data_IF_042334975002
#
_entry.id   IF_042334975002
#
_cell.length_a   1.000
_cell.length_b   1.000
_cell.length_c   1.000
_cell.angle_alpha   90.00
_cell.angle_beta   90.00
_cell.angle_gamma   90.00
#
_symmetry.space_group_name_H-M   'P 1'
#
loop_
_entity.id
_entity.type
_entity.pdbx_description
1 polymer ?
#
# COMPACT_ATOMS: atom_id res chain seq x y z
N UNK A 1 -33.04 -6.02 -13.09
CA UNK A 1 -32.28 -5.30 -12.08
C UNK A 1 -31.14 -5.93 -10.71
N UNK A 2 -31.97 -7.38 -10.25
CA UNK A 2 -31.28 -7.65 -9.46
C UNK A 2 -30.03 -8.81 -10.42
N UNK A 3 -30.17 -9.35 -11.55
CA UNK A 3 -28.83 -9.96 -12.08
C UNK A 3 -27.57 -9.14 -12.21
N UNK A 4 -28.00 -7.71 -12.68
CA UNK A 4 -26.97 -6.62 -13.69
C UNK A 4 -25.99 -6.19 -11.49
N UNK A 5 -26.98 -6.69 -10.79
CA UNK A 5 -25.97 -6.54 -9.47
C UNK A 5 -25.65 -7.26 -9.23
N UNK A 6 -25.58 -8.13 -9.02
CA UNK A 6 -25.07 -9.62 -8.74
C UNK A 6 -23.78 -9.89 -9.34
N UNK A 7 -23.88 -9.59 -10.80
CA UNK A 7 -22.83 -9.52 -12.01
C UNK A 7 -21.65 -8.82 -11.66
N UNK A 8 -22.06 -7.62 -11.11
CA UNK A 8 -20.92 -6.58 -11.05
C UNK A 8 -20.06 -6.57 -9.52
N UNK A 9 -20.95 -7.21 -8.55
CA UNK A 9 -20.57 -7.64 -7.04
C UNK A 9 -19.08 -9.00 -7.52
N UNK A 10 -19.46 -9.81 -8.53
CA UNK A 10 -18.82 -10.89 -8.40
C UNK A 10 -17.69 -10.37 -9.41
N UNK A 11 -17.50 -9.18 -10.32
CA UNK A 11 -16.25 -8.86 -10.76
C UNK A 11 -15.88 -8.24 -10.21
N UNK A 12 -16.37 -7.20 -9.17
CA UNK A 12 -15.50 -6.42 -7.89
C UNK A 12 -14.67 -7.39 -7.10
N UNK A 13 -15.41 -8.81 -6.68
CA UNK A 13 -14.97 -9.47 -6.05
C UNK A 13 -13.83 -10.27 -6.65
N UNK A 14 -13.53 -10.32 -7.59
CA UNK A 14 -12.65 -11.18 -8.36
C UNK A 14 -11.19 -10.23 -8.68
N UNK A 15 -11.66 -8.93 -8.63
CA UNK A 15 -10.30 -7.98 -9.17
C UNK A 15 -9.76 -7.74 -7.49
N UNK A 16 -10.85 -7.65 -6.61
CA UNK A 16 -10.05 -7.33 -5.60
C UNK A 16 -9.56 -8.41 -4.98
N UNK A 17 -10.27 -9.63 -5.18
CA UNK A 17 -9.25 -11.10 -4.13
C UNK A 17 -8.44 -11.55 -5.24
N UNK A 18 -8.21 -11.83 -6.43
CA UNK A 18 -7.55 -12.26 -7.21
C UNK A 18 -6.09 -10.99 -7.31
N UNK A 19 -6.47 -9.71 -7.87
CA UNK A 19 -4.73 -9.01 -8.16
C UNK A 19 -4.18 -9.29 -6.48
N UNK A 20 -4.54 -8.97 -5.62
CA UNK A 20 -3.49 -8.64 -4.74
C UNK A 20 -3.13 -10.58 -4.03
N UNK A 21 -3.56 -11.36 -4.70
CA UNK A 21 -3.02 -12.80 -4.37
C UNK A 21 -1.97 -12.82 -5.37
N UNK A 22 -2.30 -12.74 -6.50
CA UNK A 22 -1.24 -13.02 -7.91
C UNK A 22 0.00 -11.51 -7.24
N UNK A 23 -0.46 -10.59 -6.95
CA UNK A 23 0.93 -9.69 -6.65
C UNK A 23 2.00 -10.46 -5.41
N UNK A 24 1.13 -10.61 -4.30
CA UNK A 24 1.75 -11.59 -3.34
C UNK A 24 2.33 -12.71 -4.11
N UNK A 25 2.03 -13.39 -4.57
CA UNK A 25 2.89 -15.15 -5.63
C UNK A 25 4.25 -14.26 -6.25
N UNK A 26 3.56 -13.09 -7.57
CA UNK A 26 4.65 -12.57 -7.79
C UNK A 26 6.24 -12.02 -7.39
N UNK A 27 5.55 -11.30 -6.20
CA UNK A 27 6.42 -10.70 -5.09
C UNK A 27 7.65 -11.66 -4.31
N UNK A 28 6.43 -12.77 -4.00
CA UNK A 28 7.51 -13.89 -3.36
C UNK A 28 7.96 -14.67 -4.20
N UNK A 29 7.89 -14.80 -4.78
CA UNK A 29 8.58 -15.62 -6.29
C UNK A 29 9.88 -15.28 -6.75
N UNK A 30 9.89 -14.20 -6.85
CA UNK A 30 10.86 -13.24 -7.60
C UNK A 30 12.40 -12.77 -6.07
N UNK A 31 10.83 -12.38 -5.24
CA UNK A 31 12.30 -12.27 -3.91
C UNK A 31 13.18 -13.23 -3.25
N UNK A 32 12.54 -14.78 -3.41
CA UNK A 32 12.64 -16.30 -3.29
C UNK A 32 13.36 -16.27 -4.30
N UNK A 33 13.56 -16.37 -5.70
CA UNK A 33 14.74 -16.93 -6.61
C UNK A 33 15.98 -15.67 -6.79
N UNK A 34 16.04 -14.30 -6.27
CA UNK A 34 16.86 -13.59 -5.86
C UNK A 34 18.10 -14.27 -5.03
N UNK A 35 17.30 -14.56 -3.76
CA UNK A 35 17.64 -15.49 -2.47
C UNK A 35 18.23 -16.40 -3.17
N UNK A 36 17.67 -17.44 -3.26
CA UNK A 36 18.20 -18.35 -3.92
C UNK A 36 19.46 -18.75 -4.65
N UNK A 37 19.73 -17.88 -5.96
CA UNK A 37 20.82 -17.39 -6.85
C UNK A 37 22.10 -16.49 -5.76
N UNK A 38 21.73 -15.47 -4.86
CA UNK A 38 22.75 -15.40 -4.01
C UNK A 38 23.25 -16.14 -3.03
N UNK A 39 22.49 -16.99 -2.01
CA UNK A 39 22.71 -18.16 -1.38
C UNK A 39 23.49 -18.94 -2.05
N UNK A 40 22.99 -19.44 -3.18
CA UNK A 40 24.06 -20.41 -3.96
C UNK A 40 25.41 -19.50 -4.31
N UNK A 41 25.40 -18.40 -4.61
CA UNK A 41 26.81 -17.90 -5.29
C UNK A 41 27.85 -17.68 -3.52
N UNK A 42 27.18 -17.30 -2.51
CA UNK A 42 27.89 -17.15 -1.66
C UNK A 42 28.22 -18.37 -0.28
N UNK A 43 27.41 -19.63 -0.66
CA UNK A 43 27.43 -20.44 0.35
C UNK A 43 26.47 -20.24 1.88
N UNK A 44 25.64 -19.12 1.79
CA UNK A 44 24.94 -18.50 2.73
C UNK A 44 23.90 -19.56 3.42
N UNK A 45 23.43 -19.61 4.56
CA UNK A 45 22.12 -19.99 4.89
C UNK A 45 21.06 -18.84 5.13
N UNK A 46 20.05 -19.70 4.05
CA UNK A 46 18.78 -18.43 4.44
C UNK A 46 17.85 -18.80 5.22
N UNK A 47 17.53 -17.76 5.31
CA UNK A 47 16.23 -17.19 6.60
C UNK A 47 14.97 -16.74 6.21
N UNK A 48 14.01 -16.96 6.71
CA UNK A 48 12.42 -16.47 6.82
C UNK A 48 12.24 -14.77 6.67
N UNK A 49 13.19 -14.82 7.43
CA UNK A 49 13.35 -12.98 8.02
C UNK A 49 13.83 -12.52 6.56
N UNK A 50 14.77 -12.67 5.66
CA UNK A 50 15.62 -12.20 4.25
C UNK A 50 14.59 -12.00 3.63
N UNK A 51 13.61 -12.90 3.25
CA UNK A 51 12.35 -13.28 2.56
C UNK A 51 11.57 -11.66 2.89
N UNK A 52 11.47 -11.61 4.12
CA UNK A 52 10.82 -10.22 4.48
C UNK A 52 11.01 -9.15 4.37
N UNK A 53 12.49 -8.87 4.56
CA UNK A 53 13.13 -7.77 4.33
C UNK A 53 13.83 -7.44 2.94
N UNK A 54 13.75 -8.52 1.82
CA UNK A 54 13.44 -8.76 0.38
C UNK A 54 12.03 -7.50 -0.17
N UNK A 55 11.04 -8.20 -0.03
CA UNK A 55 9.48 -8.15 -0.08
C UNK A 55 9.01 -6.71 0.67
N UNK A 56 9.96 -6.05 2.14
CA UNK A 56 9.23 -4.84 2.68
C UNK A 56 10.12 -4.02 1.74
N UNK A 57 11.85 -4.20 1.79
CA UNK A 57 13.09 -3.13 1.77
C UNK A 57 13.52 -3.26 2.99
N UNK A 58 14.81 -3.12 3.00
CA UNK A 58 14.99 -2.49 4.44
C UNK A 58 15.98 -1.27 4.29
N UNK A 59 15.97 -0.44 5.39
CA UNK A 59 16.85 0.93 5.36
C UNK A 59 18.37 1.31 4.56
N UNK A 60 18.98 -0.20 5.00
CA UNK A 60 20.28 -0.44 5.03
C UNK A 60 20.22 -1.40 3.26
N UNK A 61 19.63 -1.09 1.94
CA UNK A 61 19.00 -1.95 0.95
C UNK A 61 20.71 -1.43 0.19
N UNK A 62 22.13 -0.26 0.48
CA UNK A 62 23.08 -0.05 0.12
C UNK A 62 24.23 -1.14 0.95
N UNK A 63 23.77 -1.29 1.17
CA UNK A 63 25.05 -2.21 2.45
C UNK A 63 24.71 -3.74 2.84
N UNK A 64 23.73 -4.29 2.47
CA UNK A 64 22.95 -5.72 2.33
C UNK A 64 23.49 -6.42 1.15
N UNK A 65 24.14 -7.06 1.36
CA UNK A 65 24.94 -7.92 0.24
C UNK A 65 23.70 -8.62 -0.60
N UNK A 66 23.04 -9.37 0.65
CA UNK A 66 21.83 -10.34 -0.35
C UNK A 66 20.52 -9.67 -1.24
N UNK A 67 20.58 -8.41 -0.45
CA UNK A 67 19.79 -7.42 -1.02
C UNK A 67 20.26 -7.00 -2.07
N UNK A 68 21.13 -6.69 -2.77
CA UNK A 68 21.74 -6.47 -4.04
C UNK A 68 22.11 -5.57 -4.40
N UNK A 69 23.24 -4.82 -4.02
CA UNK A 69 23.97 -2.53 -4.44
C UNK A 69 23.05 -2.68 -6.25
N UNK A 70 22.05 -1.75 -6.10
CA UNK A 70 21.72 -0.95 -7.67
C UNK A 70 20.14 -1.69 -8.36
N UNK A 71 19.92 -3.07 -7.46
CA UNK A 71 18.92 -3.77 -8.23
C UNK A 71 17.26 -3.04 -7.86
N UNK A 72 17.24 -2.07 -9.03
CA UNK A 72 16.50 -1.27 -8.96
C UNK A 72 14.77 -1.89 -9.35
N UNK A 73 14.83 -3.71 -9.98
CA UNK A 73 14.02 -3.98 -10.09
C UNK A 73 13.10 -4.61 -9.00
N UNK A 74 14.00 -4.58 -7.51
CA UNK A 74 13.84 -4.95 -6.76
C UNK A 74 12.69 -3.54 -5.90
N UNK A 75 12.79 -2.70 -6.46
CA UNK A 75 11.52 -1.42 -5.77
C UNK A 75 10.35 -1.18 -6.65
N UNK A 76 10.27 -2.01 -7.94
CA UNK A 76 9.10 -1.99 -8.54
C UNK A 76 8.05 -2.87 -7.61
N UNK A 77 8.35 -3.86 -7.10
CA UNK A 77 7.61 -4.48 -6.12
C UNK A 77 6.00 -4.27 -4.92
N UNK A 78 7.17 -3.03 -4.23
CA UNK A 78 6.17 -2.41 -3.37
C UNK A 78 5.99 -0.90 -4.22
N UNK A 79 6.63 -0.62 -5.30
CA UNK A 79 5.71 0.56 -6.28
C UNK A 79 4.46 -0.20 -6.94
N UNK A 80 4.44 -1.01 -7.20
CA UNK A 80 3.29 -1.76 -7.22
C UNK A 80 1.88 -1.84 -6.32
N UNK A 81 2.36 -2.51 -5.41
CA UNK A 81 1.44 -2.90 -3.98
C UNK A 81 0.81 -1.56 -3.60
N UNK A 82 1.67 -0.25 -3.82
CA UNK A 82 1.12 0.98 -3.00
C UNK A 82 0.21 1.24 -4.48
N UNK A 83 1.03 1.94 -5.44
CA UNK A 83 0.35 2.59 -6.67
C UNK A 83 -1.53 1.08 -7.17
N UNK A 84 -1.70 0.04 -6.97
CA UNK A 84 -2.85 -0.53 -6.93
C UNK A 84 -3.56 -0.66 -6.04
N UNK A 85 -2.71 -0.25 -4.39
CA UNK A 85 -3.69 -0.14 -3.03
C UNK A 85 -4.67 1.12 -3.44
N UNK A 86 -3.84 2.16 -4.00
CA UNK A 86 -4.51 3.37 -4.31
C UNK A 86 -5.58 3.98 -5.49
N UNK A 87 -5.36 3.16 -6.58
CA UNK A 87 -5.80 2.93 -7.84
C UNK A 87 -7.04 2.17 -7.21
N UNK A 88 -7.07 1.38 -6.49
CA UNK A 88 -8.42 0.28 -6.15
C UNK A 88 -9.44 1.41 -5.14
N UNK A 89 -8.51 1.74 -3.97
CA UNK A 89 -9.28 2.60 -3.62
C UNK A 89 -9.82 3.90 -4.18
N UNK A 90 -9.47 4.40 -5.11
CA UNK A 90 -10.05 5.64 -5.97
C UNK A 90 -11.01 4.75 -6.84
N UNK A 91 -10.95 4.05 -7.26
CA UNK A 91 -12.14 3.11 -8.18
C UNK A 91 -13.57 3.52 -7.51
N UNK A 92 -13.93 3.69 -6.22
CA UNK A 92 -15.36 4.08 -5.78
C UNK A 92 -15.71 5.60 -6.02
N UNK A 93 -14.77 6.33 -6.35
CA UNK A 93 -15.18 7.72 -6.65
C UNK A 93 -14.55 8.47 -8.20
N UNK A 94 -13.45 7.46 -8.86
CA UNK A 94 -12.84 7.87 -9.88
C UNK A 94 -14.02 6.70 -11.25
N UNK A 95 -14.98 6.68 -10.94
CA UNK A 95 -16.22 6.43 -11.49
C UNK A 95 -17.17 6.98 -11.96
N UNK A 96 -17.53 8.55 -11.57
CA UNK A 96 -17.74 9.38 -11.75
C UNK A 96 -17.01 10.50 -12.31
N UNK A 97 -17.34 11.44 -12.76
CA UNK A 97 -16.36 12.98 -12.99
C UNK A 97 -16.94 13.66 -11.58
N UNK A 98 -15.05 14.08 -11.50
CA UNK A 98 -15.55 15.12 -10.40
C UNK A 98 -16.48 16.24 -10.25
N UNK A 99 -17.27 16.67 -11.17
CA UNK A 99 -18.24 17.95 -11.87
C UNK A 99 -19.62 16.93 -10.80
N UNK A 100 -19.47 16.17 -11.30
CA UNK A 100 -21.00 15.24 -10.28
C UNK A 100 -20.62 15.14 -8.82
N UNK A 101 -19.78 15.28 -8.48
CA UNK A 101 -19.95 15.20 -7.17
C UNK A 101 -19.88 16.76 -6.23
N UNK A 102 -19.01 17.58 -7.32
CA UNK A 102 -19.37 19.09 -6.65
C UNK A 102 -21.88 19.28 -6.98
N UNK A 103 -21.95 18.80 -8.17
CA UNK A 103 -23.39 19.10 -8.11
C UNK A 103 -23.84 18.70 -6.66
N UNK A 104 -23.44 17.48 -6.33
CA UNK A 104 -23.99 16.85 -5.33
C UNK A 104 -23.85 17.59 -4.07
N UNK A 105 -22.65 17.90 -3.95
CA UNK A 105 -22.33 18.53 -2.82
C UNK A 105 -22.80 20.15 -2.41
N UNK A 106 -23.48 20.84 -3.80
CA UNK A 106 -24.10 22.31 -3.14
C UNK A 106 -25.69 21.86 -2.87
N UNK A 107 -26.34 20.30 -3.29
CA UNK A 107 -27.19 19.72 -2.44
C UNK A 107 -27.65 19.21 -1.75
N UNK A 108 -26.15 18.69 -1.25
CA UNK A 108 -26.62 18.30 0.43
C UNK A 108 -26.45 18.95 1.19
N UNK A 109 -27.28 18.55 2.32
CA UNK A 109 -27.52 19.51 3.64
C UNK A 109 -26.48 18.85 4.62
N UNK A 110 -25.55 17.85 4.06
CA UNK A 110 -24.28 17.85 5.21
C UNK A 110 -23.34 17.10 3.99
N UNK A 111 -22.61 18.05 3.17
CA UNK A 111 -21.65 17.59 2.24
C UNK A 111 -20.19 16.87 3.09
N UNK A 112 -20.54 16.84 4.32
CA UNK A 112 -19.50 16.42 5.03
C UNK A 112 -19.36 14.56 5.37
N UNK A 113 -21.39 14.41 5.34
CA UNK A 113 -21.93 12.75 5.31
C UNK A 113 -21.44 12.44 3.68
N UNK A 114 -21.87 13.04 2.63
CA UNK A 114 -21.47 12.75 1.55
C UNK A 114 -20.00 11.99 1.36
N UNK A 115 -19.27 12.79 1.32
CA UNK A 115 -17.90 12.59 1.49
C UNK A 115 -17.21 11.55 1.82
N UNK A 116 -17.48 11.83 3.14
CA UNK A 116 -17.18 10.73 4.50
C UNK A 116 -17.95 8.94 3.90
N UNK A 117 -19.19 8.81 3.24
CA UNK A 117 -19.70 7.70 2.49
C UNK A 117 -19.00 7.09 0.68
N UNK A 118 -18.45 8.43 0.54
CA UNK A 118 -17.86 8.05 -0.77
C UNK A 118 -16.56 7.56 -0.08
N UNK A 119 -15.94 7.82 0.98
CA UNK A 119 -14.48 7.35 1.27
C UNK A 119 -14.36 6.10 1.82
N UNK A 120 -15.07 6.00 2.87
CA UNK A 120 -15.73 4.57 3.49
C UNK A 120 -15.73 3.45 2.80
N UNK A 121 -16.13 3.57 1.23
CA UNK A 121 -16.24 2.70 0.47
C UNK A 121 -14.79 2.22 -0.20
N UNK A 122 -13.94 3.34 -0.73
CA UNK A 122 -12.88 3.41 -1.49
C UNK A 122 -12.12 2.72 -0.16
N UNK A 123 -11.77 3.42 1.02
CA UNK A 123 -10.80 2.80 2.03
C UNK A 123 -11.57 1.33 2.51
N UNK A 124 -12.57 0.84 2.33
CA UNK A 124 -12.96 -0.54 2.73
C UNK A 124 -12.62 -1.56 1.81
N UNK A 125 -12.04 -1.20 0.56
CA UNK A 125 -11.58 -1.81 -0.53
C UNK A 125 -9.52 -2.33 -0.72
N UNK A 126 -9.52 -0.78 -0.26
CA UNK A 126 -7.76 -0.58 -0.27
C UNK A 126 -7.85 -1.60 1.23
N UNK A 127 -8.41 -1.61 2.22
CA UNK A 127 -8.00 -2.81 3.51
C UNK A 127 -8.13 -4.03 3.03
N UNK A 128 -9.53 -4.28 2.16
CA UNK A 128 -9.50 -5.59 1.62
C UNK A 128 -8.01 -5.85 0.78
N UNK A 129 -7.72 -5.28 -0.07
CA UNK A 129 -6.81 -5.78 -1.15
C UNK A 129 -5.99 -5.50 -0.42
N UNK A 130 -5.27 -4.54 0.70
CA UNK A 130 -3.85 -5.31 1.67
C UNK A 130 -3.93 -6.52 2.50
N UNK A 131 -5.08 -6.53 3.24
CA UNK A 131 -5.38 -7.97 3.85
C UNK A 131 -5.19 -9.22 3.29
N UNK A 132 -5.30 -9.00 1.87
CA UNK A 132 -5.51 -10.13 1.47
C UNK A 132 -3.67 -10.44 0.88
N UNK A 133 -3.11 -9.24 0.49
CA UNK A 133 -2.26 -9.40 -0.01
C UNK A 133 -1.17 -9.64 0.92
N UNK A 134 -1.28 -8.92 2.31
CA UNK A 134 0.37 -9.27 3.37
C UNK A 134 -0.47 -10.84 3.76
N UNK A 135 -1.58 -10.82 3.96
CA UNK A 135 -1.96 -12.77 4.65
C UNK A 135 -1.46 -13.69 3.18
N UNK A 136 -1.47 -13.72 2.06
CA UNK A 136 -0.73 -14.25 1.07
C UNK A 136 0.68 -14.20 1.15
N UNK A 137 1.34 -13.03 0.96
CA UNK A 137 2.89 -13.13 1.52
C UNK A 137 3.44 -13.58 3.07
N UNK A 138 2.46 -13.44 4.11
CA UNK A 138 2.63 -14.14 4.89
C UNK A 138 2.05 -15.58 5.06
N UNK A 139 1.32 -16.26 4.50
CA UNK A 139 1.16 -17.71 4.23
C UNK A 139 2.73 -18.03 3.15
N UNK A 140 2.75 -17.35 2.52
CA UNK A 140 3.92 -17.73 1.51
C UNK A 140 5.62 -17.95 1.73
N UNK A 141 5.55 -16.97 3.04
CA UNK A 141 7.02 -17.16 3.58
C UNK A 141 6.80 -18.19 4.38
N UNK A 142 5.74 -18.56 5.19
CA UNK A 142 6.03 -19.57 6.53
C UNK A 142 5.76 -20.90 6.19
N UNK A 143 5.21 -21.04 4.74
CA UNK A 143 5.00 -22.22 3.92
C UNK A 143 5.71 -22.66 2.84
N UNK A 144 5.62 -21.69 2.36
CA UNK A 144 6.44 -21.67 1.00
C UNK A 144 7.77 -22.03 0.59
N UNK A 145 8.60 -22.21 1.56
CA UNK A 145 9.78 -22.45 1.57
C UNK A 145 10.32 -23.19 2.90
N UNK A 146 11.84 -23.75 3.32
CA UNK A 146 12.01 -24.73 4.34
C UNK A 146 13.10 -24.00 5.17
N UNK A 147 13.02 -22.79 4.86
CA UNK A 147 14.42 -21.59 5.43
C UNK A 147 14.24 -21.78 6.89
N UNK A 148 14.91 -21.45 7.47
CA UNK A 148 15.36 -21.50 9.20
C UNK A 148 15.07 -20.12 9.77
N UNK A 149 14.06 -20.19 10.86
CA UNK A 149 14.39 -18.78 11.49
C UNK A 149 15.12 -18.59 11.75
N UNK A 150 15.96 -16.71 11.56
CA UNK A 150 16.85 -16.15 12.67
C UNK A 150 16.62 -15.66 13.87
N UNK A 151 14.89 -15.44 13.89
CA UNK A 151 14.73 -15.01 15.42
C UNK A 151 13.74 -16.44 15.73
N UNK A 152 12.83 -15.99 16.63
CA UNK A 152 11.66 -17.10 17.05
C UNK A 152 10.29 -16.48 15.91
N UNK A 153 9.90 -17.93 15.59
CA UNK A 153 8.54 -17.59 15.08
C UNK A 153 7.55 -17.20 15.12
N UNK A 154 7.51 -16.64 16.47
CA UNK A 154 6.56 -15.70 17.53
C UNK A 154 6.59 -14.02 16.73
N UNK A 155 7.97 -13.72 17.09
CA UNK A 155 8.79 -12.63 16.71
C UNK A 155 8.72 -12.28 14.79
N UNK A 156 8.85 -12.55 14.19
CA UNK A 156 8.81 -12.83 12.87
C UNK A 156 7.21 -12.56 12.39
N UNK A 157 6.09 -13.48 13.02
CA UNK A 157 5.09 -13.62 12.50
C UNK A 157 4.63 -11.53 13.29
N UNK A 158 4.48 -11.36 14.12
CA UNK A 158 4.36 -9.85 14.73
C UNK A 158 5.13 -8.42 14.08
N UNK A 159 6.20 -9.31 13.79
CA UNK A 159 6.96 -7.86 12.78
C UNK A 159 5.79 -7.79 11.80
N UNK A 160 5.63 -8.95 10.83
CA UNK A 160 5.18 -8.79 9.73
C UNK A 160 3.70 -8.33 9.77
N UNK A 161 2.93 -8.26 11.21
CA UNK A 161 1.48 -8.01 11.63
C UNK A 161 1.67 -6.17 11.36
N UNK A 162 3.33 -5.60 12.20
CA UNK A 162 2.80 -4.13 12.60
C UNK A 162 3.02 -3.86 10.81
N UNK A 163 4.09 -4.87 9.85
CA UNK A 163 4.23 -4.10 9.10
C UNK A 163 2.98 -3.74 8.21
N UNK A 164 2.03 -4.90 7.96
CA UNK A 164 0.77 -4.78 7.42
C UNK A 164 -0.36 -3.36 7.87
N UNK A 165 -0.06 -3.66 9.33
CA UNK A 165 -1.10 -2.65 9.75
C UNK A 165 -0.43 -1.04 9.58
N UNK A 166 0.72 -0.54 9.50
CA UNK A 166 2.02 0.36 9.04
C UNK A 166 1.07 0.86 7.71
N UNK A 167 1.63 0.32 6.65
CA UNK A 167 1.50 0.27 5.50
C UNK A 167 -0.08 0.36 5.19
N UNK A 168 -0.88 -0.06 5.49
CA UNK A 168 -2.27 -0.17 5.34
C UNK A 168 -3.01 1.91 5.80
N UNK A 169 -2.14 1.81 7.47
CA UNK A 169 -2.59 2.75 7.70
C UNK A 169 -1.85 4.48 6.91
N UNK A 170 -1.08 4.27 6.57
CA UNK A 170 -0.38 5.02 5.69
C UNK A 170 -0.97 5.63 4.68
N UNK A 171 -1.37 4.70 3.44
CA UNK A 171 -1.94 4.06 2.53
C UNK A 171 -3.41 5.03 2.29
N UNK A 172 -4.58 4.81 3.70
CA UNK A 172 -5.20 5.35 3.96
C UNK A 172 -5.08 7.09 3.90
N UNK A 173 -4.07 7.21 4.93
CA UNK A 173 -3.82 8.41 5.07
C UNK A 173 -3.59 9.90 3.48
N UNK A 174 -2.73 8.69 3.04
CA UNK A 174 -2.53 9.13 1.54
C UNK A 174 -3.83 9.23 0.85
N UNK A 175 -4.86 7.92 0.13
CA UNK A 175 -5.99 7.93 -0.31
C UNK A 175 -7.10 8.85 0.01
N UNK A 176 -6.77 9.43 1.78
CA UNK A 176 -7.93 10.44 2.11
C UNK A 176 -7.42 12.07 1.43
N UNK A 177 -5.88 12.20 1.63
CA UNK A 177 -5.23 13.53 0.75
C UNK A 177 -5.75 13.31 -0.53
N UNK A 178 -5.27 12.36 -1.43
CA UNK A 178 -5.85 12.45 -3.10
C UNK A 178 -7.27 12.01 -3.25
N UNK A 179 -8.07 11.79 -2.22
CA UNK A 179 -9.37 12.37 -2.45
C UNK A 179 -9.71 13.95 -2.71
N UNK A 180 -8.83 14.74 -2.00
CA UNK A 180 -9.30 15.87 -1.84
C UNK A 180 -8.68 16.71 -2.96
N UNK A 181 -7.22 16.14 -3.73
CA UNK A 181 -7.13 16.61 -5.14
C UNK A 181 -7.99 16.13 -5.82
N UNK A 182 -8.27 14.66 -5.95
CA UNK A 182 -9.43 15.00 -6.94
C UNK A 182 -10.95 15.57 -7.07
N UNK A 183 -11.31 16.11 -5.72
CA UNK A 183 -12.52 17.11 -5.89
C UNK A 183 -12.25 18.34 -6.43
N UNK A 184 -11.11 18.93 -6.51
CA UNK A 184 -10.53 20.31 -6.50
C UNK A 184 -9.94 19.88 -7.72
N UNK A 185 -9.41 19.42 -8.67
CA UNK A 185 -8.44 18.96 -9.42
C UNK A 185 -8.97 18.02 -10.56
N UNK A 186 -9.43 17.11 -10.36
CA UNK A 186 -10.22 16.10 -11.38
C UNK A 186 -9.32 15.01 -11.16
N UNK A 187 -9.12 13.91 -12.38
CA UNK A 187 -9.08 12.92 -12.89
C UNK A 187 -7.46 12.86 -12.76
N UNK A 188 -7.12 13.82 -14.12
CA UNK A 188 -5.52 13.86 -14.31
C UNK A 188 -4.60 14.33 -13.25
N UNK A 189 -4.98 15.24 -12.23
CA UNK A 189 -4.29 16.07 -11.17
C UNK A 189 -4.19 14.54 -10.29
N UNK A 190 -5.31 13.95 -9.76
CA UNK A 190 -5.50 13.02 -8.99
C UNK A 190 -4.16 11.64 -9.90
N UNK A 191 -4.31 11.65 -10.79
CA UNK A 191 -3.58 10.62 -11.47
C UNK A 191 -2.14 10.83 -11.28
N UNK A 192 -1.49 11.77 -11.52
CA UNK A 192 -0.24 12.74 -11.30
C UNK A 192 0.44 12.42 -9.88
N UNK A 193 -0.90 13.13 -9.00
CA UNK A 193 -0.27 12.65 -7.75
C UNK A 193 0.00 11.31 -6.76
N UNK A 194 -1.10 10.99 -7.86
CA UNK A 194 -0.58 8.92 -6.99
C UNK A 194 0.97 8.91 -7.59
N UNK A 195 0.93 9.23 -8.98
CA UNK A 195 2.77 8.62 -9.12
C UNK A 195 3.46 9.60 -8.43
N UNK A 196 3.37 10.94 -8.50
CA UNK A 196 4.21 11.29 -7.76
C UNK A 196 4.56 10.83 -6.17
N UNK A 197 3.65 10.65 -5.63
CA UNK A 197 3.16 10.64 -3.97
C UNK A 197 3.94 8.69 -3.87
N UNK A 198 3.94 8.18 -4.61
CA UNK A 198 4.24 7.23 -4.63
C UNK A 198 6.37 7.07 -4.60
N UNK A 199 6.55 7.74 -5.70
CA UNK A 199 8.07 7.87 -6.31
C UNK A 199 8.58 8.41 -5.03
N UNK A 200 8.30 9.53 -4.08
CA UNK A 200 8.80 10.37 -3.48
C UNK A 200 8.53 9.69 -1.86
N UNK A 201 7.44 8.88 -1.61
CA UNK A 201 7.64 7.72 -0.42
C UNK A 201 9.06 6.70 -0.71
N UNK A 202 8.75 6.11 -2.32
CA UNK A 202 10.44 5.14 -2.63
C UNK A 202 11.57 5.83 -2.56
N UNK A 203 11.59 7.49 -2.96
CA UNK A 203 12.89 8.25 -2.60
C UNK A 203 13.86 8.46 -1.46
N UNK A 204 12.45 8.78 -0.33
CA UNK A 204 12.69 9.32 0.76
C UNK A 204 13.21 7.87 1.51
N UNK A 205 12.10 6.85 1.57
CA UNK A 205 13.01 5.66 1.86
C UNK A 205 14.35 5.35 1.54
N UNK A 206 14.47 5.30 0.43
CA UNK A 206 15.88 4.72 0.02
C UNK A 206 17.22 5.79 0.45
N UNK A 207 16.42 7.25 0.18
CA UNK A 207 17.61 8.70 -0.01
C UNK A 207 18.10 8.62 1.91
N UNK A 208 16.75 8.63 3.09
CA UNK A 208 16.39 8.95 4.78
C UNK A 208 16.13 7.64 5.08
N UNK A 209 17.36 6.36 5.38
CA UNK A 209 17.54 5.54 5.99
C UNK A 209 16.79 5.83 7.79
N UNK A 210 16.86 6.59 8.51
CA UNK A 210 16.52 6.82 9.35
C UNK A 210 14.84 7.83 9.61
N UNK A 211 14.80 8.12 8.33
CA UNK A 211 12.85 8.63 8.12
C UNK A 211 12.90 7.83 7.64
N UNK A 212 12.82 6.28 7.22
CA UNK A 212 12.26 5.62 6.62
C UNK A 212 10.88 5.47 6.75
N UNK A 213 10.00 5.64 5.76
CA UNK A 213 8.39 5.34 6.22
C UNK A 213 7.80 4.07 6.14
N UNK A 214 8.56 3.21 5.73
CA UNK A 214 8.28 1.92 4.95
C UNK A 214 9.08 0.86 5.58
N UNK A 215 10.14 0.86 6.22
CA UNK A 215 10.84 -0.26 6.72
C UNK A 215 11.01 -0.12 8.25
N UNK A 216 10.91 -1.27 8.49
CA UNK A 216 10.78 -1.93 9.94
C UNK A 216 11.62 -2.62 10.84
N UNK A 217 12.43 -2.97 10.25
CA UNK A 217 13.76 -3.87 10.75
C UNK A 217 14.25 -3.60 12.04
N UNK A 218 14.73 -2.53 12.11
CA UNK A 218 15.17 -1.93 13.12
C UNK A 218 14.81 -0.72 14.11
N UNK A 219 14.35 -1.14 15.43
CA UNK A 219 14.81 0.21 16.32
C UNK A 219 13.04 1.06 16.52
N UNK A 220 11.46 0.60 16.22
CA UNK A 220 10.65 0.64 16.07
C UNK A 220 10.30 1.66 15.13
N UNK A 221 10.83 1.71 13.41
CA UNK A 221 10.48 2.65 12.40
C UNK A 221 8.84 1.86 12.04
N UNK A 222 8.22 1.61 12.86
CA UNK A 222 6.56 1.17 12.22
C UNK A 222 6.02 2.53 12.79
N UNK A 223 6.43 2.76 13.97
CA UNK A 223 5.84 4.27 14.68
C UNK A 223 6.10 5.18 13.84
N UNK A 224 7.02 5.76 12.87
CA UNK A 224 7.19 6.78 12.10
C UNK A 224 5.82 6.85 11.06
N UNK A 225 5.98 5.70 10.11
CA UNK A 225 4.43 5.29 9.17
C UNK A 225 3.67 5.64 9.92
N UNK A 226 2.78 5.44 11.00
CA UNK A 226 1.51 5.37 12.11
C UNK A 226 1.43 6.78 11.62
N UNK A 227 2.48 7.37 12.57
CA UNK A 227 2.34 8.85 12.92
C UNK A 227 2.21 9.60 11.53
N UNK A 228 3.16 9.50 10.60
CA UNK A 228 2.55 10.26 9.46
C UNK A 228 1.53 9.64 9.12
N UNK A 229 1.17 8.62 8.80
CA UNK A 229 -0.50 8.17 8.14
C UNK A 229 -1.43 9.03 9.31
N UNK A 230 -1.24 9.34 10.68
CA UNK A 230 -2.38 9.95 11.32
C UNK A 230 -2.19 11.60 11.32
N UNK A 231 -0.90 12.29 10.61
CA UNK A 231 -0.42 13.46 10.74
C UNK A 231 -1.37 13.71 9.06
N UNK A 232 -1.44 12.31 7.84
CA UNK A 232 -1.85 12.86 7.01
C UNK A 232 -3.24 12.76 6.76
N UNK A 233 -4.22 11.56 8.16
CA UNK A 233 -5.49 11.96 8.32
C UNK A 233 -5.92 13.32 8.37
N UNK A 234 -5.11 14.14 9.78
CA UNK A 234 -5.38 15.55 9.65
C UNK A 234 -5.73 16.11 8.92
N UNK A 235 -4.47 16.41 8.27
CA UNK A 235 -4.41 17.54 7.40
C UNK A 235 -5.16 17.36 6.06
N UNK A 236 -6.21 15.71 6.02
CA UNK A 236 -6.87 15.97 4.46
C UNK A 236 -8.22 16.16 5.02
N UNK A 237 -8.38 16.25 7.01
CA UNK A 237 -9.87 16.49 7.66
C UNK A 237 -10.02 18.11 7.33
N UNK A 238 -8.79 18.64 7.61
CA UNK A 238 -8.50 20.34 7.61
C UNK A 238 -8.63 20.53 6.46
N UNK A 239 -8.41 19.82 5.05
CA UNK A 239 -8.25 20.49 3.57
C UNK A 239 -9.54 20.19 3.44
N UNK A 240 -10.78 19.07 3.75
CA UNK A 240 -11.89 19.15 3.75
C UNK A 240 -12.78 20.20 3.86
N UNK A 241 -12.79 20.75 5.52
CA UNK A 241 -13.36 21.80 5.58
C UNK A 241 -12.64 23.04 4.89
N UNK A 242 -11.94 23.21 4.01
CA UNK A 242 -11.64 24.28 3.45
C UNK A 242 -12.10 24.19 2.13
N UNK A 243 -13.14 22.99 1.59
CA UNK A 243 -13.38 23.00 0.06
C UNK A 243 -14.45 23.80 0.09
N UNK A 244 -14.65 25.13 -0.75
CA UNK A 244 -15.54 25.49 -1.31
C UNK A 244 -16.15 24.91 -2.68
N UNK A 245 -17.00 25.08 -3.02
CA UNK A 245 -17.62 24.86 -3.85
C UNK A 245 -18.36 25.64 -5.27
N UNK A 246 -17.87 25.57 -6.13
CA UNK A 246 -18.19 26.77 -7.32
C UNK A 246 -19.09 26.01 -8.29
N UNK A 247 -20.12 26.26 -8.81
CA UNK A 247 -20.70 25.85 -9.91
C UNK A 247 -21.05 26.74 -10.77
#
# INVERSE_FOLDING_TARGET
>A
MKRIKQMNIVKIFSVLGISPMVLAIVTYLTANASLVEHSQMNQMILYKEYLMNKIILLPDFKNISYLGGRQVYLLLQPYFFWLLFLLIGAYSYLRQDFRYYQWLAVRSENVNKLYYRMQVKGSRASILFSFVYHAMIILLILKGNNYQYQTSNLALIQQMLFVFISHTFLMLGVLACLFYVYLIKGELFFLVSVVIVVAFILMLNLTFPQVALLFLWYENYWLNSLLVGMILFVIAKLLKKKLKFYL
#
